data_IF_502564241259
#
_entry.id   IF_502564241259
#
_cell.length_a   1.000
_cell.length_b   1.000
_cell.length_c   1.000
_cell.angle_alpha   90.00
_cell.angle_beta   90.00
_cell.angle_gamma   90.00
#
_symmetry.space_group_name_H-M   'P 1'
#
loop_
_entity.id
_entity.type
_entity.pdbx_description
1 polymer ?
#
# COMPACT_ATOMS: atom_id res chain seq x y z
N UNK A 1 -11.43 3.50 20.77
CA UNK A 1 -9.99 3.14 19.95
C UNK A 1 -10.46 2.78 19.03
N UNK A 2 -9.78 2.77 17.55
CA UNK A 2 -9.58 2.24 16.48
C UNK A 2 -9.80 0.73 16.55
N UNK A 3 -10.45 0.11 16.16
CA UNK A 3 -9.73 -1.78 15.87
C UNK A 3 -8.92 -2.03 14.81
N UNK A 4 -7.64 -1.95 14.73
CA UNK A 4 -7.17 -2.48 13.41
C UNK A 4 -7.26 -4.11 13.09
N UNK A 5 -7.95 -4.39 11.72
CA UNK A 5 -7.84 -5.69 11.61
C UNK A 5 -6.71 -6.25 11.18
N UNK A 6 -6.47 -7.59 10.96
CA UNK A 6 -5.55 -8.09 9.82
C UNK A 6 -5.34 -7.55 8.32
N UNK A 7 -6.07 -7.17 7.77
CA UNK A 7 -6.45 -6.64 6.47
C UNK A 7 -6.05 -5.07 6.33
N UNK A 8 -5.99 -4.53 7.55
CA UNK A 8 -5.29 -3.32 7.67
C UNK A 8 -3.88 -2.95 7.93
N UNK A 9 -3.61 -4.23 9.03
CA UNK A 9 -1.96 -4.72 8.86
C UNK A 9 -1.37 -4.72 7.58
N UNK A 10 -2.06 -6.20 6.68
CA UNK A 10 -1.21 -6.40 5.73
C UNK A 10 -1.51 -5.20 4.25
N UNK A 11 -2.05 -3.98 4.89
CA UNK A 11 -2.42 -3.16 3.62
C UNK A 11 -1.52 -2.06 4.07
N UNK A 12 -1.02 -2.17 4.95
CA UNK A 12 -0.09 -1.02 5.91
C UNK A 12 0.86 -1.56 4.90
N UNK A 13 1.64 -3.00 5.63
CA UNK A 13 2.80 -3.57 4.67
C UNK A 13 3.00 -3.37 3.59
N UNK A 14 1.53 -3.95 2.82
CA UNK A 14 1.77 -3.59 1.01
C UNK A 14 2.14 -2.28 0.71
N UNK A 15 1.64 -1.52 0.78
CA UNK A 15 1.61 0.09 0.56
C UNK A 15 2.78 0.71 0.68
N UNK A 16 3.59 0.47 1.97
CA UNK A 16 4.89 0.22 2.93
C UNK A 16 5.88 -0.07 1.88
N UNK A 17 5.98 -1.49 1.19
CA UNK A 17 6.67 -1.92 0.50
C UNK A 17 6.42 -1.29 -0.97
N UNK A 18 5.69 -1.15 -1.16
CA UNK A 18 5.19 -0.21 -2.67
C UNK A 18 5.81 1.05 -2.73
N UNK A 19 5.34 2.07 -1.35
CA UNK A 19 6.54 3.61 -1.45
C UNK A 19 7.97 3.46 -1.46
N UNK A 20 8.62 2.35 -0.89
CA UNK A 20 9.99 2.21 -0.76
C UNK A 20 10.59 2.09 -2.55
N UNK A 21 9.51 0.74 -3.42
CA UNK A 21 9.81 0.64 -4.40
C UNK A 21 9.94 2.02 -5.53
N UNK A 22 8.76 3.05 -5.33
CA UNK A 22 8.63 4.06 -5.55
C UNK A 22 9.95 4.99 -5.62
N UNK A 23 10.22 5.21 -4.06
CA UNK A 23 11.73 5.51 -3.58
C UNK A 23 12.83 5.03 -4.49
N UNK A 24 12.69 3.84 -4.48
CA UNK A 24 14.30 3.10 -5.76
C UNK A 24 14.01 4.16 -6.99
N UNK A 25 12.58 3.66 -7.47
CA UNK A 25 12.67 4.47 -9.04
C UNK A 25 12.66 5.88 -8.88
N UNK A 26 12.79 6.64 -7.99
CA UNK A 26 13.00 8.32 -8.24
C UNK A 26 14.39 8.72 -7.67
N UNK A 27 15.37 7.98 -7.10
CA UNK A 27 16.24 8.04 -6.41
C UNK A 27 17.54 7.69 -7.37
N UNK A 28 17.17 6.54 -8.36
CA UNK A 28 18.37 5.25 -8.56
C UNK A 28 17.50 4.92 -9.91
N UNK A 29 16.80 5.10 -10.31
CA UNK A 29 15.74 4.26 -11.61
C UNK A 29 15.66 2.98 -11.55
N UNK A 30 15.81 2.88 -10.19
CA UNK A 30 15.66 0.91 -10.17
C UNK A 30 14.35 0.53 -9.92
N UNK A 31 13.41 -0.52 -10.31
CA UNK A 31 12.51 -0.79 -10.09
C UNK A 31 12.42 -2.43 -9.12
N UNK A 32 12.25 -2.28 -8.23
CA UNK A 32 12.35 -3.76 -7.02
C UNK A 32 11.36 -4.60 -7.37
N UNK A 33 10.29 -4.31 -8.48
CA UNK A 33 9.40 -5.06 -8.22
C UNK A 33 9.41 -6.00 -9.77
N UNK A 34 10.23 -5.06 -10.77
CA UNK A 34 10.49 -5.65 -12.54
C UNK A 34 11.59 -6.54 -12.18
N UNK A 35 12.64 -5.83 -11.07
CA UNK A 35 13.94 -7.06 -10.33
C UNK A 35 13.37 -8.28 -9.74
N UNK A 36 12.15 -8.53 -8.78
CA UNK A 36 12.04 -9.73 -8.35
C UNK A 36 10.66 -10.52 -9.41
N UNK A 37 9.95 -9.88 -10.18
CA UNK A 37 9.01 -10.52 -11.12
C UNK A 37 9.77 -11.15 -12.53
N UNK A 38 10.71 -10.32 -12.96
CA UNK A 38 11.63 -10.58 -13.75
C UNK A 38 11.22 -9.93 -15.21
N UNK A 39 10.91 -9.29 -14.78
CA UNK A 39 10.15 -8.10 -16.52
C UNK A 39 8.52 -8.30 -16.18
N UNK A 40 8.07 -9.29 -16.37
CA UNK A 40 6.44 -9.78 -16.67
C UNK A 40 5.56 -8.70 -16.22
N UNK A 41 5.11 -7.59 -17.45
CA UNK A 41 4.56 -6.56 -17.40
C UNK A 41 2.90 -7.19 -16.62
N UNK A 42 2.44 -8.43 -16.79
CA UNK A 42 1.19 -9.22 -16.00
C UNK A 42 1.17 -8.72 -14.82
N UNK A 43 2.53 -9.52 -13.71
CA UNK A 43 2.64 -9.78 -12.61
C UNK A 43 2.96 -8.69 -11.97
N UNK A 44 4.01 -7.45 -12.76
CA UNK A 44 3.83 -5.86 -12.32
C UNK A 44 2.59 -4.93 -12.18
N UNK A 45 1.51 -5.25 -13.07
CA UNK A 45 0.45 -4.56 -13.08
C UNK A 45 -0.42 -5.25 -11.84
N UNK A 46 -1.07 -6.79 -11.55
CA UNK A 46 -1.33 -7.25 -10.51
C UNK A 46 -0.86 -6.44 -9.03
N UNK A 47 0.42 -6.81 -9.02
CA UNK A 47 0.99 -6.13 -7.55
C UNK A 47 0.68 -4.59 -7.16
N UNK A 48 1.16 -3.59 -8.38
CA UNK A 48 0.25 -2.30 -8.30
C UNK A 48 -1.15 -2.15 -8.01
N UNK A 49 -1.69 -2.96 -8.45
CA UNK A 49 -3.87 -2.65 -8.34
C UNK A 49 -3.20 -3.43 -6.81
N UNK A 50 -2.29 -4.15 -6.07
CA UNK A 50 -2.50 -4.71 -4.83
C UNK A 50 -2.63 -3.92 -4.11
N UNK A 51 -0.94 -3.23 -4.07
CA UNK A 51 -0.27 -1.89 -3.85
C UNK A 51 -2.09 -0.60 -3.50
N UNK A 52 -2.16 -0.20 -4.48
CA UNK A 52 -3.56 0.97 -4.82
C UNK A 52 -4.49 0.03 -3.85
N UNK A 53 -5.16 -0.84 -4.07
CA UNK A 53 -6.24 -1.55 -3.09
C UNK A 53 -5.69 -1.26 -1.65
N UNK A 54 -4.41 -1.71 -1.22
CA UNK A 54 -4.17 -1.21 0.05
C UNK A 54 -4.10 0.29 0.76
N UNK A 55 -3.75 1.18 -0.25
CA UNK A 55 -3.87 2.44 0.12
C UNK A 55 -5.49 2.28 0.34
N UNK A 56 -6.70 2.42 -0.64
CA UNK A 56 -7.70 2.36 -0.28
C UNK A 56 -8.36 2.25 1.01
N UNK A 57 -7.54 0.89 1.49
CA UNK A 57 -8.07 0.32 2.76
C UNK A 57 -7.73 1.28 3.69
N UNK A 58 -6.18 1.68 3.75
CA UNK A 58 -5.76 2.54 4.87
C UNK A 58 -6.66 3.95 4.68
N UNK A 59 -7.13 5.02 3.60
CA UNK A 59 -7.84 5.51 3.57
C UNK A 59 -9.14 5.39 4.58
N UNK A 60 -9.86 4.25 3.85
CA UNK A 60 -11.32 3.88 4.78
C UNK A 60 -11.08 3.78 6.39
N UNK A 61 -9.28 3.36 7.09
CA UNK A 61 -9.22 2.75 8.09
C UNK A 61 -8.96 4.10 8.91
N UNK A 62 -8.88 5.23 8.33
CA UNK A 62 -8.47 6.89 8.71
C UNK A 62 -9.47 6.98 9.00
N UNK A 63 -10.96 6.96 7.79
CA UNK A 63 -12.04 7.13 8.10
C UNK A 63 -13.05 6.70 9.42
N UNK A 64 -12.87 5.75 9.20
CA UNK A 64 -13.51 4.46 10.57
C UNK A 64 -13.11 4.99 11.39
N UNK A 65 -11.91 5.85 11.77
CA UNK A 65 -10.97 6.15 13.12
C UNK A 65 -11.93 7.38 13.71
N UNK A 66 -11.61 8.41 12.04
CA UNK A 66 -11.90 9.70 12.54
C UNK A 66 -13.51 10.05 12.92
N UNK A 67 -14.48 9.19 12.60
CA UNK A 67 -15.50 9.31 12.37
C UNK A 67 -15.88 9.09 13.92
N UNK A 68 -15.32 9.00 15.13
CA UNK A 68 -15.31 8.51 16.31
C UNK A 68 -15.03 10.20 17.44
N UNK A 69 -14.28 10.63 16.55
CA UNK A 69 -13.85 12.19 17.33
C UNK A 69 -14.29 13.35 16.70
N UNK A 70 -15.12 13.58 16.03
CA UNK A 70 -15.98 14.49 15.44
C UNK A 70 -17.13 14.98 16.27
N UNK A 71 -17.47 13.57 17.21
CA UNK A 71 -18.73 14.06 17.98
C UNK A 71 -18.88 13.83 19.35
N UNK A 72 -17.54 14.29 20.06
CA UNK A 72 -16.91 14.12 21.52
C UNK A 72 -16.43 15.20 21.54
#
# INVERSE_FOLDING_TARGET
MCKINIVDKISFLLVLIGAINWGFIGLLSVNLVTFLVGGSVLLQRIIYIAVFAGAIDLISLIFRCRSLKLFS
#
